data_IF_921362875855
#
_entry.id   IF_921362875855
#
_cell.length_a   1.000
_cell.length_b   1.000
_cell.length_c   1.000
_cell.angle_alpha   90.00
_cell.angle_beta   90.00
_cell.angle_gamma   90.00
#
_symmetry.space_group_name_H-M   'P 1'
#
loop_
_entity.id
_entity.type
_entity.pdbx_description
1 polymer ?
#
# COMPACT_ATOMS: atom_id res chain seq x y z
N UNK A 1 21.84 8.09 2.23
CA UNK A 1 21.46 6.84 3.25
C UNK A 1 20.18 6.57 2.93
N UNK A 2 20.79 4.96 2.42
CA UNK A 2 19.53 3.77 2.37
C UNK A 2 18.74 3.20 3.95
N UNK A 3 17.37 3.64 2.91
CA UNK A 3 16.36 3.22 4.37
C UNK A 3 16.44 1.25 4.17
N UNK A 4 17.03 0.67 4.76
CA UNK A 4 16.29 -0.74 4.66
C UNK A 4 15.28 -1.41 5.64
N UNK A 5 14.85 -0.63 6.70
CA UNK A 5 13.48 -0.30 7.58
C UNK A 5 12.80 0.99 7.55
N UNK A 6 11.74 1.39 7.56
CA UNK A 6 11.19 2.54 8.10
C UNK A 6 10.75 2.19 9.00
N UNK A 7 10.61 3.53 9.77
CA UNK A 7 9.87 3.90 11.26
C UNK A 7 8.55 4.09 11.11
N UNK A 8 7.77 2.78 10.43
CA UNK A 8 6.27 3.32 10.39
C UNK A 8 5.24 2.88 11.79
N UNK A 9 4.66 3.91 12.22
CA UNK A 9 3.49 4.07 12.92
C UNK A 9 2.38 3.39 12.14
N UNK A 10 2.33 2.18 12.33
CA UNK A 10 0.80 1.21 11.96
C UNK A 10 -0.61 1.50 12.93
N UNK A 11 -0.44 2.65 13.58
CA UNK A 11 -1.67 3.51 14.52
C UNK A 11 -2.11 4.02 13.10
N UNK A 12 -1.45 4.96 13.10
CA UNK A 12 -1.17 6.03 11.92
C UNK A 12 -1.31 6.23 10.67
N UNK A 13 -1.35 4.35 9.80
CA UNK A 13 -1.66 3.72 8.97
C UNK A 13 -2.98 3.31 9.33
N UNK A 14 -3.29 2.81 10.19
CA UNK A 14 -4.94 2.06 10.54
C UNK A 14 -5.99 3.59 10.78
N UNK A 15 -5.81 4.73 11.38
CA UNK A 15 -6.47 5.60 11.57
C UNK A 15 -6.79 6.20 10.29
N UNK A 16 -5.92 6.44 9.09
CA UNK A 16 -6.39 6.42 8.10
C UNK A 16 -7.11 5.85 7.14
N UNK A 17 -6.81 4.46 6.99
CA UNK A 17 -7.84 3.50 6.95
C UNK A 17 -9.10 3.42 7.43
N UNK A 18 -9.68 3.72 8.49
CA UNK A 18 -10.75 3.80 9.57
C UNK A 18 -11.52 5.32 8.73
N UNK A 19 -10.28 6.36 8.74
CA UNK A 19 -11.12 7.67 8.01
C UNK A 19 -11.55 7.50 6.56
N UNK A 20 -10.91 6.82 6.12
CA UNK A 20 -11.37 6.18 4.40
C UNK A 20 -12.75 5.00 4.96
N UNK A 21 -12.46 4.51 5.45
CA UNK A 21 -13.76 3.77 5.85
C UNK A 21 -15.21 4.57 6.08
N UNK A 22 -15.03 5.03 6.85
CA UNK A 22 -16.02 6.53 7.39
C UNK A 22 -16.55 7.46 6.17
N UNK A 23 -15.84 7.71 5.73
CA UNK A 23 -16.03 8.62 4.53
C UNK A 23 -16.50 8.06 3.20
N UNK A 24 -16.55 6.58 3.62
CA UNK A 24 -17.06 5.75 2.20
C UNK A 24 -16.53 6.31 0.45
N UNK A 25 -15.17 5.98 0.70
CA UNK A 25 -14.13 6.50 -0.02
C UNK A 25 -14.07 5.17 -1.02
N UNK A 26 -14.10 5.69 -2.48
CA UNK A 26 -13.98 4.18 -3.53
C UNK A 26 -12.62 4.33 -3.86
N UNK A 27 -12.88 2.80 -4.77
CA UNK A 27 -12.22 3.46 -5.81
C UNK A 27 -12.09 3.95 -7.18
N UNK A 28 -10.80 4.67 -7.56
CA UNK A 28 -10.57 5.47 -8.63
C UNK A 28 -9.60 5.47 -9.49
N UNK A 29 -9.03 5.41 -10.90
CA UNK A 29 -7.90 5.78 -11.10
C UNK A 29 -8.03 6.72 -12.30
N UNK A 30 -9.13 7.58 -12.47
CA UNK A 30 -9.10 8.48 -13.46
C UNK A 30 -8.60 9.68 -12.77
N UNK A 31 -8.10 10.37 -13.81
CA UNK A 31 -7.15 11.91 -13.94
C UNK A 31 -8.25 12.71 -12.65
N UNK A 32 -7.60 13.19 -11.66
CA UNK A 32 -8.07 14.45 -11.25
C UNK A 32 -8.97 13.86 -9.78
N UNK A 33 -9.15 12.16 -9.46
CA UNK A 33 -9.40 11.54 -8.43
C UNK A 33 -8.58 11.14 -7.72
N UNK A 34 -6.91 10.91 -8.10
CA UNK A 34 -6.03 11.14 -6.85
C UNK A 34 -6.11 11.70 -5.42
N UNK A 35 -5.20 11.38 -4.25
CA UNK A 35 -5.31 12.43 -3.65
C UNK A 35 -4.53 13.76 -3.60
N UNK A 36 -5.09 15.03 -3.36
CA UNK A 36 -4.57 15.98 -4.11
C UNK A 36 -2.95 16.12 -3.65
N UNK A 37 -2.53 16.14 -2.24
CA UNK A 37 -1.46 16.11 -1.37
C UNK A 37 -1.82 15.34 -0.35
N UNK A 38 -0.03 15.60 0.43
CA UNK A 38 -0.08 15.02 1.92
C UNK A 38 -0.62 15.35 2.68
N UNK A 39 -1.63 14.48 3.69
CA UNK A 39 -2.34 15.45 4.40
C UNK A 39 -3.96 15.85 4.29
N UNK A 40 -4.30 15.31 3.02
CA UNK A 40 -5.78 15.38 2.57
C UNK A 40 -6.81 14.69 3.62
N UNK A 41 -8.20 15.36 3.48
CA UNK A 41 -8.78 14.86 4.39
C UNK A 41 -9.70 13.38 3.36
N UNK A 42 -10.05 12.31 3.95
CA UNK A 42 -10.87 11.34 3.26
C UNK A 42 -12.41 11.80 3.16
N UNK A 43 -13.38 12.07 2.40
CA UNK A 43 -15.01 12.50 2.00
C UNK A 43 -14.58 14.06 1.83
N UNK A 44 -13.52 14.50 1.87
CA UNK A 44 -13.71 16.15 1.79
C UNK A 44 -12.74 16.48 0.65
N UNK A 45 -11.47 16.16 0.68
CA UNK A 45 -10.58 16.47 -0.63
C UNK A 45 -11.04 15.74 -1.41
N UNK A 46 -11.26 14.46 -0.87
CA UNK A 46 -10.99 13.31 -2.17
C UNK A 46 -12.21 12.67 -1.62
N UNK A 47 -13.06 11.67 -2.69
CA UNK A 47 -13.63 10.80 -2.60
C UNK A 47 -13.18 9.33 -3.33
N UNK A 48 -12.12 9.45 -4.24
CA UNK A 48 -11.99 7.98 -4.70
C UNK A 48 -10.50 7.94 -4.57
N UNK A 49 -9.64 6.81 -4.31
CA UNK A 49 -8.24 6.36 -4.28
C UNK A 49 -8.03 5.30 -5.32
N UNK A 50 -6.98 4.87 -5.76
CA UNK A 50 -6.12 3.77 -6.09
C UNK A 50 -5.36 3.47 -5.24
N UNK A 51 -4.79 2.51 -5.58
CA UNK A 51 -3.64 1.11 -4.65
C UNK A 51 -2.85 2.21 -4.64
N UNK A 52 -2.16 2.67 -5.21
CA UNK A 52 -1.11 3.09 -5.25
C UNK A 52 -0.92 4.54 -4.66
N UNK A 53 -1.92 5.52 -4.42
CA UNK A 53 -2.36 6.81 -4.37
C UNK A 53 -2.51 6.77 -2.79
N UNK A 54 -3.16 5.39 -2.14
CA UNK A 54 -3.65 4.93 -0.68
C UNK A 54 -2.12 4.78 -0.20
N UNK A 55 -1.53 3.58 -0.91
CA UNK A 55 -0.12 3.77 -0.49
C UNK A 55 1.04 5.44 -0.29
N UNK A 56 0.61 5.78 -1.14
CA UNK A 56 1.52 6.97 -0.72
C UNK A 56 1.01 7.90 0.14
N UNK A 57 -0.27 7.83 0.72
CA UNK A 57 -0.83 8.79 1.75
C UNK A 57 -0.24 7.81 3.30
N UNK A 58 -0.84 6.80 3.12
CA UNK A 58 -0.43 5.80 4.21
C UNK A 58 0.41 5.98 4.80
N UNK A 59 1.53 5.64 3.94
CA UNK A 59 3.28 5.29 4.29
C UNK A 59 3.71 6.82 4.85
N UNK A 60 3.80 7.73 3.88
CA UNK A 60 3.13 9.29 4.60
C UNK A 60 2.98 9.67 6.12
N UNK A 61 1.63 9.25 6.36
CA UNK A 61 1.16 9.48 7.43
C UNK A 61 1.85 8.71 8.56
N UNK A 62 2.43 7.23 8.51
CA UNK A 62 3.11 6.57 9.14
C UNK A 62 4.46 6.79 9.39
N UNK A 63 5.10 7.83 8.31
CA UNK A 63 6.33 7.34 8.41
C UNK A 63 6.57 8.73 10.00
N UNK A 64 7.57 8.53 10.56
CA UNK A 64 8.40 9.24 11.78
C UNK A 64 9.62 9.92 11.97
N UNK A 65 10.05 11.06 11.79
CA UNK A 65 9.30 12.17 11.16
C UNK A 65 8.97 12.00 9.23
N UNK A 66 8.05 12.36 8.87
CA UNK A 66 7.76 12.24 8.04
C UNK A 66 8.49 12.54 6.64
N UNK A 67 8.98 11.31 5.87
CA UNK A 67 9.77 11.81 4.68
C UNK A 67 9.07 11.42 3.46
N UNK A 68 9.28 12.57 2.48
CA UNK A 68 7.89 12.50 1.49
C UNK A 68 8.75 11.56 0.35
N UNK A 69 9.54 10.86 0.35
CA UNK A 69 10.69 10.13 -0.83
C UNK A 69 9.29 9.01 -1.20
N UNK A 70 8.90 8.22 -0.53
CA UNK A 70 7.56 7.35 -1.00
C UNK A 70 6.81 8.06 -2.76
N UNK A 71 7.32 7.22 -3.68
CA UNK A 71 6.49 7.74 -4.54
C UNK A 71 4.81 7.57 -4.73
N UNK A 72 3.91 8.14 -5.63
CA UNK A 72 3.16 7.35 -6.06
C UNK A 72 3.09 6.57 -7.35
N UNK A 73 2.35 5.33 -8.04
CA UNK A 73 2.61 4.45 -8.68
C UNK A 73 2.79 2.98 -8.11
N UNK A 74 2.24 2.05 -8.76
CA UNK A 74 2.72 0.61 -7.60
C UNK A 74 4.01 0.21 -8.32
N UNK A 75 4.81 0.46 -9.44
CA UNK A 75 5.57 -0.33 -9.85
C UNK A 75 6.55 0.96 -10.07
N UNK A 76 6.57 2.07 -9.51
CA UNK A 76 7.47 3.43 -8.81
C UNK A 76 7.93 2.51 -7.47
N UNK A 77 6.52 2.25 -6.97
CA UNK A 77 7.00 2.10 -5.18
C UNK A 77 7.36 0.49 -5.08
N UNK A 78 7.68 -0.19 -6.26
CA UNK A 78 8.10 -1.43 -6.28
C UNK A 78 9.17 -1.23 -6.75
N UNK A 79 9.98 -0.34 -7.77
CA UNK A 79 11.32 -0.10 -7.91
C UNK A 79 11.70 0.94 -6.95
N UNK A 80 11.14 1.48 -6.31
CA UNK A 80 11.45 2.54 -4.59
C UNK A 80 12.42 1.59 -3.64
N UNK A 81 11.42 0.64 -3.39
CA UNK A 81 11.29 -0.73 -2.28
C UNK A 81 12.67 -1.16 -2.78
N UNK A 82 12.94 -2.15 -4.04
CA UNK A 82 13.82 -2.66 -4.79
C UNK A 82 15.48 -1.91 -4.45
N UNK A 83 15.13 -0.21 -4.81
CA UNK A 83 16.19 0.33 -4.90
C UNK A 83 17.21 0.79 -4.18
N UNK A 84 16.44 0.70 -2.88
CA UNK A 84 16.52 1.31 -1.20
C UNK A 84 17.21 0.12 -0.34
N UNK A 85 16.74 -1.58 -1.14
CA UNK A 85 17.56 -2.27 -0.40
C UNK A 85 16.83 -3.02 1.16
N UNK A 86 15.59 -3.04 0.66
CA UNK A 86 14.86 -3.61 2.18
C UNK A 86 15.00 -5.15 1.64
N UNK A 87 14.72 -5.65 2.95
CA UNK A 87 14.51 -6.90 2.97
C UNK A 87 13.87 -7.83 2.21
N UNK A 88 14.07 -8.92 0.80
CA UNK A 88 13.19 -9.80 0.34
C UNK A 88 12.25 -10.42 1.32
N UNK A 89 10.56 -10.76 1.14
CA UNK A 89 10.02 -11.45 1.95
C UNK A 89 9.41 -12.77 1.10
N UNK A 90 8.36 -13.41 1.60
CA UNK A 90 7.72 -14.56 1.06
C UNK A 90 6.20 -14.04 0.71
N UNK A 91 5.27 -14.70 -0.27
CA UNK A 91 4.08 -14.32 0.34
C UNK A 91 3.53 -15.13 1.53
N UNK A 92 4.20 -16.50 1.71
CA UNK A 92 3.48 -17.08 3.07
C UNK A 92 4.10 -16.36 4.05
N UNK A 93 4.77 -15.49 4.41
CA UNK A 93 5.39 -14.71 5.64
C UNK A 93 4.74 -13.57 5.62
N UNK A 94 3.73 -13.12 4.97
CA UNK A 94 2.64 -12.48 4.36
C UNK A 94 1.57 -12.48 6.14
N UNK A 95 1.07 -13.92 5.83
CA UNK A 95 0.28 -14.56 6.71
C UNK A 95 0.58 -14.47 8.14
N UNK A 96 2.04 -13.99 8.41
CA UNK A 96 2.31 -13.88 9.84
C UNK A 96 1.70 -13.04 10.63
N UNK A 97 1.27 -13.19 12.23
CA UNK A 97 1.03 -12.15 12.87
C UNK A 97 2.50 -12.25 13.92
N UNK A 98 3.27 -11.52 13.20
CA UNK A 98 4.98 -11.23 13.84
C UNK A 98 4.77 -9.76 14.24
N UNK A 99 4.58 -8.93 13.91
CA UNK A 99 4.28 -7.56 14.12
C UNK A 99 5.02 -6.99 12.70
N UNK A 100 5.70 -7.61 12.16
CA UNK A 100 6.23 -7.13 10.56
C UNK A 100 5.36 -6.50 9.90
N UNK A 101 5.58 -5.11 9.16
CA UNK A 101 4.83 -4.44 8.32
C UNK A 101 5.74 -5.12 7.27
N UNK A 102 4.59 -5.35 5.92
CA UNK A 102 5.52 -5.92 4.92
C UNK A 102 4.53 -4.74 3.84
N UNK A 103 5.34 -4.97 2.59
CA UNK A 103 4.73 -4.86 1.26
C UNK A 103 4.27 -5.59 0.38
N UNK A 104 3.42 -5.97 -0.45
CA UNK A 104 3.67 -6.45 -1.64
C UNK A 104 3.22 -5.98 -2.67
N UNK A 105 3.65 -6.21 -3.63
CA UNK A 105 3.54 -5.65 -4.86
C UNK A 105 2.99 -6.73 -6.31
N UNK A 106 2.12 -6.61 -6.63
CA UNK A 106 1.47 -7.97 -7.89
C UNK A 106 1.88 -6.63 -9.44
N UNK A 107 2.70 -7.59 -10.44
CA UNK A 107 2.94 -7.00 -11.62
C UNK A 107 1.69 -7.22 -12.35
N UNK A 108 1.79 -5.67 -13.00
CA UNK A 108 0.88 -5.34 -13.90
C UNK A 108 1.19 -6.88 -15.32
N UNK A 109 -0.51 -7.14 -15.72
CA UNK A 109 -0.63 -8.00 -16.73
C UNK A 109 -0.58 -7.53 -18.16
N UNK A 110 0.35 -8.54 -18.91
CA UNK A 110 0.09 -8.20 -20.34
C UNK A 110 -0.10 -8.93 -21.15
N UNK A 111 -1.17 -8.92 -22.48
CA UNK A 111 -1.07 -9.71 -23.13
C UNK A 111 -0.31 -9.40 -24.47
N UNK A 112 0.85 -9.67 -24.91
CA UNK A 112 1.87 -9.23 -25.53
C UNK A 112 2.33 -7.60 -25.02
N UNK A 113 1.88 -6.67 -25.98
CA UNK A 113 1.93 -5.36 -25.89
C UNK A 113 0.77 -4.72 -25.13
N UNK A 114 -0.36 -5.04 -24.73
CA UNK A 114 -1.36 -4.84 -24.57
C UNK A 114 -1.23 -4.88 -23.18
N UNK A 115 -1.60 -4.22 -21.60
CA UNK A 115 -2.15 -3.81 -20.58
C UNK A 115 -3.25 -4.81 -20.36
N UNK A 116 -3.67 -5.68 -19.58
CA UNK A 116 -4.82 -6.29 -18.93
C UNK A 116 -5.01 -5.80 -17.41
N UNK A 117 -3.85 -5.76 -16.76
CA UNK A 117 -4.09 -5.55 -15.50
C UNK A 117 -3.13 -4.49 -14.75
N UNK A 118 -3.88 -3.49 -14.11
CA UNK A 118 -2.70 -2.11 -13.77
C UNK A 118 -1.57 -2.42 -13.02
N UNK A 119 -1.39 -3.72 -12.22
CA UNK A 119 -0.70 -4.40 -10.91
C UNK A 119 -1.52 -3.58 -10.05
N UNK A 120 -0.74 -3.77 -8.87
CA UNK A 120 -1.38 -4.20 -7.62
C UNK A 120 -0.59 -3.68 -6.57
N UNK A 121 -0.77 -2.89 -5.23
CA UNK A 121 -0.17 -2.64 -4.12
C UNK A 121 -0.45 -2.80 -2.85
N UNK A 122 -0.27 -3.42 -1.99
CA UNK A 122 -0.92 -3.32 -0.69
C UNK A 122 0.24 -3.29 0.66
N UNK A 123 -0.26 -2.56 1.89
CA UNK A 123 0.63 -2.99 2.80
C UNK A 123 0.09 -4.58 3.60
N UNK A 124 0.88 -5.37 4.24
CA UNK A 124 0.20 -6.25 4.82
C UNK A 124 0.75 -6.48 6.64
N UNK A 125 -0.23 -6.53 7.28
CA UNK A 125 0.39 -6.16 8.46
C UNK A 125 -1.30 -7.42 9.54
N UNK A 126 0.11 -8.17 9.98
CA UNK A 126 -0.72 -8.80 11.17
C UNK A 126 -1.37 -10.41 10.18
N UNK A 127 -1.20 -10.25 9.60
CA UNK A 127 -1.92 -11.05 8.15
C UNK A 127 -3.16 -10.39 7.50
N UNK A 128 -3.35 -9.51 7.38
CA UNK A 128 -4.28 -8.36 6.85
C UNK A 128 -3.49 -7.79 6.00
N UNK A 129 -4.41 -7.12 4.79
CA UNK A 129 -4.04 -6.31 3.71
C UNK A 129 -4.02 -4.86 4.11
N UNK A 130 -3.39 -3.84 3.84
CA UNK A 130 -4.20 -2.66 4.25
C UNK A 130 -3.98 -2.14 2.88
N UNK A 131 -5.10 -2.05 2.15
CA UNK A 131 -4.74 -1.04 0.73
C UNK A 131 -6.43 -0.73 0.34
N UNK A 132 -6.09 -0.22 -1.07
CA UNK A 132 -7.37 0.00 -1.86
C UNK A 132 -7.15 -0.57 -2.73
N UNK A 133 -8.68 -1.30 -3.13
CA UNK A 133 -9.06 -2.13 -4.59
C UNK A 133 -9.89 -1.99 -5.39
N UNK A 134 -10.56 -2.31 -6.52
CA UNK A 134 -11.00 -2.31 -7.82
C UNK A 134 -12.38 -2.75 -6.74
N UNK A 135 -13.44 -1.75 -7.55
CA UNK A 135 -14.95 -2.91 -6.66
C UNK A 135 -15.25 -2.43 -5.23
N UNK A 136 -14.44 -1.65 -4.92
CA UNK A 136 -14.36 -1.08 -3.17
C UNK A 136 -13.85 0.06 -2.88
N UNK A 137 -12.53 0.29 -3.11
CA UNK A 137 -11.84 1.36 -2.53
C UNK A 137 -11.15 0.83 -1.10
N UNK A 138 -10.68 1.41 -0.55
CA UNK A 138 -10.28 1.23 0.83
C UNK A 138 -10.47 0.31 1.82
N UNK A 139 -9.79 -1.17 2.23
CA UNK A 139 -10.33 -2.36 2.73
C UNK A 139 -9.50 -3.14 3.23
N UNK A 140 -9.45 -3.85 4.25
CA UNK A 140 -9.11 -4.63 4.64
C UNK A 140 -9.12 -6.39 4.52
N UNK A 141 -8.86 -7.20 3.94
CA UNK A 141 -8.36 -8.81 3.86
C UNK A 141 -7.63 -9.55 3.92
N UNK A 142 -7.99 -10.66 4.99
CA UNK A 142 -7.34 -11.84 5.38
C UNK A 142 -6.18 -12.28 4.07
N UNK A 143 -5.11 -11.90 4.44
CA UNK A 143 -3.89 -12.15 3.32
C UNK A 143 -4.15 -13.57 2.16
N UNK A 144 -4.50 -14.68 3.31
CA UNK A 144 -4.48 -15.86 2.58
C UNK A 144 -5.85 -16.22 1.66
N UNK A 145 -6.46 -15.22 2.04
CA UNK A 145 -7.90 -15.08 0.79
C UNK A 145 -8.04 -14.77 -0.24
N UNK A 146 -6.84 -13.82 -0.56
CA UNK A 146 -6.82 -13.52 -1.44
C UNK A 146 -5.93 -14.36 -2.74
N UNK A 147 -6.80 -14.30 -4.00
CA UNK A 147 -6.44 -15.28 -5.25
C UNK A 147 -5.21 -15.36 -5.98
N UNK A 148 -4.57 -14.18 -5.43
CA UNK A 148 -2.92 -13.60 -6.35
C UNK A 148 -1.80 -13.49 -5.37
N UNK A 149 -2.62 -13.55 -4.33
CA UNK A 149 -1.19 -13.42 -3.26
C UNK A 149 0.04 -14.01 -3.01
N UNK A 150 0.05 -15.19 -3.74
CA UNK A 150 1.16 -15.91 -4.90
C UNK A 150 2.11 -15.48 -5.58
N UNK A 151 1.74 -14.89 -6.22
CA UNK A 151 2.34 -14.04 -7.73
C UNK A 151 2.67 -12.73 -7.15
N UNK A 152 2.89 -12.50 -6.03
CA UNK A 152 3.62 -11.22 -5.51
C UNK A 152 4.55 -11.24 -5.45
N UNK A 153 5.78 -9.82 -5.50
CA UNK A 153 7.15 -9.80 -4.46
C UNK A 153 6.44 -8.91 -3.51
N UNK A 154 7.41 -9.25 -2.05
CA UNK A 154 7.27 -9.69 -1.36
C UNK A 154 8.41 -8.87 -0.52
N UNK A 155 8.08 -7.88 0.33
CA UNK A 155 9.48 -7.23 1.14
C UNK A 155 9.06 -6.74 2.60
N UNK A 156 9.82 -7.07 3.32
CA UNK A 156 9.91 -6.20 5.19
C UNK A 156 9.94 -4.52 4.69
N UNK A 157 8.94 -3.78 5.15
CA UNK A 157 9.19 -2.23 5.29
C UNK A 157 9.31 -1.97 6.23
N UNK A 158 9.48 -2.14 7.62
CA UNK A 158 9.31 -2.29 9.05
C UNK A 158 8.68 -3.47 10.15
N UNK A 159 10.13 -2.79 11.30
CA UNK A 159 8.89 -3.42 12.05
C UNK A 159 8.06 -2.63 12.62
N UNK A 160 7.01 -2.93 13.20
CA UNK A 160 5.71 -1.77 13.72
C UNK A 160 6.43 -1.03 15.18
N UNK A 161 6.52 0.00 14.92
CA UNK A 161 6.96 0.62 16.66
C UNK A 161 5.16 0.75 16.80
N UNK A 162 5.45 0.86 18.07
CA UNK A 162 4.13 1.36 19.23
C UNK A 162 4.14 2.82 19.41
#
# INVERSE_FOLDING_TARGET
MGWTTLPLDMGKVLEFLDACLEAGVNYGVTDGNKIPHHGAVPGVDFKHVDCSGFMWEAVWRGIRPAVSTFPDGSVRQHDWVRNHGFEPSSPKAGGLGDGLVRIAFLAPVFRGRTKVKDGHVTLIYLGWTIESHGGRGPDRRAWGSLTWHDATDVYVLADASD
#
